data_IF_106779042070
#
_entry.id   IF_106779042070
#
_cell.length_a   1.000
_cell.length_b   1.000
_cell.length_c   1.000
_cell.angle_alpha   90.00
_cell.angle_beta   90.00
_cell.angle_gamma   90.00
#
_symmetry.space_group_name_H-M   'P 1'
#
loop_
_entity.id
_entity.type
_entity.pdbx_description
1 polymer ?
#
# COMPACT_ATOMS: atom_id res chain seq x y z
N UNK A 1 22.21 12.01 -29.55
CA UNK A 1 21.20 12.55 -28.72
C UNK A 1 20.78 10.97 -27.49
N UNK A 2 21.41 11.00 -26.44
CA UNK A 2 21.53 10.06 -24.86
C UNK A 2 20.16 10.04 -24.48
N UNK A 3 19.43 8.97 -24.59
CA UNK A 3 18.38 8.59 -24.23
C UNK A 3 18.52 7.77 -23.17
N UNK A 4 18.69 8.30 -21.70
CA UNK A 4 19.25 8.17 -20.59
C UNK A 4 18.18 7.19 -20.40
N UNK A 5 18.06 6.10 -20.46
CA UNK A 5 16.85 4.93 -19.64
C UNK A 5 17.53 4.78 -18.43
N UNK A 6 17.31 5.69 -17.45
CA UNK A 6 17.43 4.97 -16.06
C UNK A 6 15.96 4.43 -16.17
N UNK A 7 16.62 3.44 -16.32
CA UNK A 7 15.54 2.22 -15.96
C UNK A 7 14.82 2.57 -13.93
N UNK A 8 13.73 3.07 -13.94
CA UNK A 8 12.94 3.62 -12.63
C UNK A 8 12.58 2.04 -12.55
N UNK A 9 13.26 1.07 -11.05
CA UNK A 9 12.96 0.13 -10.66
C UNK A 9 11.24 0.30 -9.84
N UNK A 10 10.41 -0.50 -11.03
CA UNK A 10 8.83 0.07 -10.06
C UNK A 10 8.56 -1.51 -9.39
N UNK A 11 8.33 -1.40 -8.00
CA UNK A 11 7.31 -2.67 -7.11
C UNK A 11 6.15 -2.30 -7.48
N UNK A 12 5.42 -3.42 -6.67
CA UNK A 12 4.28 -3.34 -6.42
C UNK A 12 3.94 -3.94 -5.01
N UNK A 13 3.09 -3.46 -4.17
CA UNK A 13 2.82 -3.95 -2.65
C UNK A 13 1.91 -4.20 -2.36
N UNK A 14 1.17 -5.00 -2.47
CA UNK A 14 -0.17 -5.63 -2.13
C UNK A 14 -0.46 -5.70 -1.22
N UNK A 15 -1.93 -5.00 -0.49
CA UNK A 15 -1.93 -4.47 0.81
C UNK A 15 -3.86 -5.03 0.74
N UNK A 16 -4.03 -6.08 1.75
CA UNK A 16 -5.08 -6.56 1.91
C UNK A 16 -6.09 -5.25 3.22
N UNK A 17 -7.05 -5.55 2.94
CA UNK A 17 -7.70 -4.55 3.66
C UNK A 17 -9.22 -5.35 4.02
N UNK A 18 -9.35 -6.05 5.55
CA UNK A 18 -9.96 -6.50 6.08
C UNK A 18 -10.82 -5.61 6.94
N UNK A 19 -12.46 -5.65 6.72
CA UNK A 19 -13.32 -5.08 8.02
C UNK A 19 -13.37 -6.17 8.85
N UNK A 20 -13.73 -5.41 9.83
CA UNK A 20 -13.63 -5.83 11.21
C UNK A 20 -15.08 -6.24 11.78
N UNK A 21 -15.37 -7.20 12.53
CA UNK A 21 -16.94 -7.27 12.86
C UNK A 21 -17.85 -5.87 13.70
N UNK A 22 -16.44 -5.28 14.54
CA UNK A 22 -16.45 -4.44 15.42
C UNK A 22 -16.69 -2.97 14.16
N UNK A 23 -16.96 -3.00 13.15
CA UNK A 23 -16.97 -1.81 12.13
C UNK A 23 -14.98 -1.06 11.97
N UNK A 24 -14.62 -1.52 12.47
CA UNK A 24 -12.98 -1.25 12.53
C UNK A 24 -12.24 -1.70 10.80
N UNK A 25 -11.06 -1.61 10.87
CA UNK A 25 -10.12 -2.06 9.35
C UNK A 25 -9.15 -2.66 9.92
N UNK A 26 -8.40 -3.76 9.14
CA UNK A 26 -7.45 -4.39 9.72
C UNK A 26 -6.30 -4.23 8.03
N UNK A 27 -5.49 -3.71 8.38
CA UNK A 27 -4.51 -3.87 6.83
C UNK A 27 -3.00 -4.73 7.10
N UNK A 28 -3.38 -6.05 6.69
CA UNK A 28 -2.05 -6.60 6.12
C UNK A 28 -0.90 -6.68 5.31
N UNK A 29 -0.11 -6.61 4.35
CA UNK A 29 0.33 -7.28 3.31
C UNK A 29 1.64 -8.22 3.49
N UNK A 30 1.61 -9.29 2.56
CA UNK A 30 2.44 -10.64 2.62
C UNK A 30 3.37 -10.29 1.76
N UNK A 31 3.39 -8.96 0.84
CA UNK A 31 4.88 -8.72 0.24
C UNK A 31 5.62 -7.45 0.67
N UNK A 32 5.33 -7.20 1.98
CA UNK A 32 5.68 -6.23 2.56
C UNK A 32 5.79 -6.84 4.43
N UNK A 33 6.74 -7.45 4.90
CA UNK A 33 6.20 -8.18 6.18
C UNK A 33 6.49 -7.13 7.17
N UNK A 34 5.75 -7.32 8.30
CA UNK A 34 5.66 -6.24 9.30
C UNK A 34 4.53 -4.77 9.13
N UNK A 35 4.07 -4.90 7.99
CA UNK A 35 2.53 -4.09 7.50
C UNK A 35 1.57 -4.84 8.12
N UNK A 36 1.53 -4.21 9.35
CA UNK A 36 -0.24 -4.63 9.97
C UNK A 36 -0.53 -3.20 10.43
N UNK A 37 -1.35 -3.03 10.36
CA UNK A 37 -2.42 -1.67 10.88
C UNK A 37 -3.67 -2.32 11.29
N UNK A 38 -4.44 -1.77 12.14
CA UNK A 38 -5.34 -2.51 12.74
C UNK A 38 -6.15 -1.21 13.96
N UNK A 39 -7.35 -0.52 13.39
CA UNK A 39 -8.11 0.34 14.76
C UNK A 39 -9.55 0.10 14.09
N UNK A 40 -10.61 1.19 15.08
CA UNK A 40 -11.92 0.84 15.13
C UNK A 40 -12.61 2.26 13.89
N UNK A 41 -11.11 3.38 13.64
CA UNK A 41 -11.54 3.93 12.87
C UNK A 41 -10.67 3.99 11.48
N UNK A 42 -12.06 3.61 10.18
CA UNK A 42 -11.17 3.09 9.14
C UNK A 42 -10.47 4.23 8.26
N UNK A 43 -10.79 5.29 8.25
CA UNK A 43 -9.96 6.83 7.81
C UNK A 43 -8.69 6.94 7.78
N UNK A 44 -8.62 7.06 9.63
CA UNK A 44 -7.30 7.03 9.99
C UNK A 44 -6.27 5.55 9.53
N UNK A 45 -6.96 4.64 9.63
CA UNK A 45 -5.91 3.30 9.19
C UNK A 45 -5.45 3.15 7.99
N UNK A 46 -6.78 4.20 7.03
CA UNK A 46 -6.12 4.30 5.53
C UNK A 46 -5.49 5.17 5.45
N UNK A 47 -5.42 6.28 6.13
CA UNK A 47 -4.22 7.81 5.60
C UNK A 47 -3.08 6.82 6.55
N UNK A 48 -3.15 5.93 7.23
CA UNK A 48 -1.54 5.83 8.06
C UNK A 48 -1.16 4.55 7.03
N UNK A 49 -1.65 4.07 5.88
CA UNK A 49 -0.91 3.13 5.18
C UNK A 49 0.30 3.42 4.51
N UNK A 50 0.20 4.87 3.79
CA UNK A 50 1.44 5.05 3.42
C UNK A 50 2.45 4.84 4.08
N UNK A 51 2.50 6.33 5.43
CA UNK A 51 3.30 6.61 6.33
C UNK A 51 3.83 4.86 6.98
N UNK A 52 3.10 3.76 7.26
CA UNK A 52 3.54 2.65 7.44
C UNK A 52 4.68 2.09 6.21
N UNK A 53 4.50 2.13 5.00
CA UNK A 53 4.46 1.58 3.87
C UNK A 53 6.48 2.25 3.75
N UNK A 54 6.25 3.43 3.80
CA UNK A 54 7.14 3.93 3.61
C UNK A 54 8.41 3.94 5.06
N UNK A 55 7.69 3.87 6.28
CA UNK A 55 8.83 3.60 7.47
C UNK A 55 9.49 1.97 7.49
N UNK A 56 8.79 1.01 6.72
CA UNK A 56 8.95 -0.25 6.71
C UNK A 56 10.48 -0.22 5.87
N UNK A 57 10.37 0.36 4.14
CA UNK A 57 11.06 0.49 3.35
C UNK A 57 12.45 1.25 3.95
N UNK A 58 12.15 2.29 4.52
CA UNK A 58 13.19 2.88 4.95
C UNK A 58 13.61 2.28 6.27
N UNK A 59 13.75 1.03 7.18
CA UNK A 59 14.07 0.31 8.49
C UNK A 59 14.55 -0.76 7.24
N UNK A 60 14.04 -1.18 6.45
CA UNK A 60 14.49 -2.06 5.00
C UNK A 60 15.67 -1.67 4.46
N UNK A 61 16.29 -0.35 4.30
CA UNK A 61 17.71 0.21 3.99
C UNK A 61 17.39 0.40 2.77
N UNK A 62 16.01 1.15 1.93
CA UNK A 62 15.65 1.57 0.85
C UNK A 62 15.71 2.73 0.98
N UNK A 63 15.87 3.28 0.20
CA UNK A 63 16.18 4.78 0.14
C UNK A 63 16.14 5.77 -1.27
N UNK A 64 15.40 6.89 -0.94
CA UNK A 64 14.95 7.80 -2.36
C UNK A 64 13.91 7.24 -3.13
N UNK A 65 13.11 6.81 -2.57
CA UNK A 65 11.78 6.06 -3.64
C UNK A 65 10.77 6.73 -3.20
N UNK A 66 9.45 6.79 -4.11
CA UNK A 66 7.91 7.57 -3.67
C UNK A 66 7.04 6.39 -3.72
N UNK A 67 6.10 6.57 -2.97
CA UNK A 67 4.84 5.37 -2.71
C UNK A 67 4.00 6.28 -3.33
N UNK A 68 3.13 5.34 -4.02
CA UNK A 68 1.93 5.79 -5.02
C UNK A 68 1.01 4.87 -4.44
N UNK A 69 -0.35 5.39 -4.91
CA UNK A 69 -1.67 4.78 -4.38
C UNK A 69 -2.05 4.32 -6.43
N UNK A 70 -2.27 2.73 -6.08
CA UNK A 70 -2.76 2.95 -8.04
C UNK A 70 -3.66 2.88 -7.92
N UNK A 71 -4.60 3.13 -7.25
CA UNK A 71 -6.27 3.32 -7.34
C UNK A 71 -6.60 4.15 -6.17
N UNK A 72 -7.62 5.09 -6.05
CA UNK A 72 -8.04 5.55 -5.02
C UNK A 72 -8.57 4.51 -3.79
N UNK A 73 -8.93 5.00 -2.71
CA UNK A 73 -9.20 4.04 -2.02
C UNK A 73 -11.10 3.79 -2.02
N UNK A 74 -11.39 5.11 -2.32
CA UNK A 74 -12.83 5.31 -2.49
C UNK A 74 -13.09 4.38 -3.70
N UNK A 75 -12.50 3.71 -5.12
CA UNK A 75 -12.78 3.35 -5.68
C UNK A 75 -13.02 1.71 -5.11
N UNK A 76 -11.61 1.35 -4.03
CA UNK A 76 -11.75 0.26 -3.86
C UNK A 76 -12.57 -0.43 -2.92
N UNK A 77 -12.79 0.49 -1.53
CA UNK A 77 -13.98 0.00 -1.08
C UNK A 77 -15.86 0.54 -1.50
N UNK A 78 -15.58 1.24 -2.70
CA UNK A 78 -16.99 1.68 -3.31
C UNK A 78 -17.56 0.45 -4.46
N UNK A 79 -16.91 -0.26 -4.65
CA UNK A 79 -17.23 -1.75 -5.23
C UNK A 79 -17.71 -2.81 -4.41
N UNK A 80 -18.89 -2.59 -5.18
CA UNK A 80 -19.36 -4.24 -4.11
C UNK A 80 -18.56 -5.19 -4.67
N UNK A 81 -18.15 -6.17 -3.55
CA UNK A 81 -17.36 -6.83 -3.94
C UNK A 81 -18.11 -8.25 -3.72
N UNK A 82 -18.66 -8.99 -5.31
CA UNK A 82 -19.08 -10.36 -5.23
C UNK A 82 -18.91 -11.52 -4.79
N UNK A 83 -18.06 -11.20 -3.77
CA UNK A 83 -18.00 -12.45 -2.86
C UNK A 83 -18.04 -12.22 -1.53
N UNK A 84 -18.67 -12.82 -0.48
CA UNK A 84 -19.36 -12.67 1.06
C UNK A 84 -17.90 -12.74 1.43
N UNK A 85 -17.14 -11.75 1.43
CA UNK A 85 -15.74 -11.80 1.64
C UNK A 85 -15.64 -10.60 2.31
N UNK A 86 -15.27 -10.29 3.91
CA UNK A 86 -14.91 -8.68 3.76
C UNK A 86 -13.62 -8.40 4.04
N UNK A 87 -12.92 -8.98 2.40
CA UNK A 87 -12.16 -8.43 2.34
C UNK A 87 -11.10 -7.55 0.72
N UNK A 88 -10.59 -6.57 0.78
CA UNK A 88 -10.24 -5.46 -0.32
C UNK A 88 -9.29 -5.66 -0.33
N UNK A 89 -8.85 -5.55 -1.62
CA UNK A 89 -7.12 -5.93 -1.89
C UNK A 89 -6.91 -4.04 -2.65
N UNK A 90 -5.81 -3.84 -2.17
CA UNK A 90 -5.23 -2.27 -2.54
C UNK A 90 -3.73 -2.49 -3.06
N UNK A 91 -3.13 -2.11 -3.43
CA UNK A 91 -1.67 -1.54 -4.67
C UNK A 91 -1.20 -0.66 -4.68
N UNK A 92 -0.10 -0.64 -4.04
CA UNK A 92 0.75 0.87 -3.96
C UNK A 92 1.88 0.30 -4.64
N UNK A 93 1.94 0.92 -5.92
CA UNK A 93 3.83 1.16 -6.54
C UNK A 93 4.29 2.40 -5.78
N UNK A 94 5.45 1.81 -5.79
CA UNK A 94 6.87 2.15 -5.17
C UNK A 94 7.97 1.82 -6.16
N UNK A 95 8.35 3.72 -6.92
CA UNK A 95 9.33 4.12 -7.73
C UNK A 95 10.59 3.81 -7.10
N UNK A 96 11.49 3.36 -6.99
CA UNK A 96 12.71 3.99 -6.89
C UNK A 96 13.75 5.36 -7.70
N UNK A 97 14.48 5.94 -7.22
CA UNK A 97 15.19 6.59 -8.14
C UNK A 97 16.48 5.94 -8.31
N UNK A 98 16.73 6.25 -9.59
CA UNK A 98 17.93 5.36 -10.51
C UNK A 98 19.29 6.03 -9.62
N UNK A 99 19.90 5.36 -9.81
CA UNK A 99 21.36 5.47 -8.80
C UNK A 99 21.73 5.91 -9.66
N UNK A 100 22.06 7.12 -9.11
CA UNK A 100 23.28 8.65 -10.29
C UNK A 100 24.62 8.04 -10.33
#
# INVERSE_FOLDING_TARGET
>A
MDLDQRTHEFTTITVALHDRNDGGLRVRSDDLPGLILSGDNKEAVIGMIIPAITALLQHAGLRDFVVHQSRSVTEILGRENPQSVDMHIQQFVVELAAAA
#
